data_IF_194733905635
#
_entry.id   IF_194733905635
#
_cell.length_a   1.000
_cell.length_b   1.000
_cell.length_c   1.000
_cell.angle_alpha   90.00
_cell.angle_beta   90.00
_cell.angle_gamma   90.00
#
_symmetry.space_group_name_H-M   'P 1'
#
loop_
_entity.id
_entity.type
_entity.pdbx_description
1 polymer ?
#
# COMPACT_ATOMS: atom_id res chain seq x y z
N UNK A 1 -8.77 5.68 15.56
CA UNK A 1 -8.28 4.35 15.69
C UNK A 1 -7.48 4.47 14.16
N UNK A 2 -6.60 3.80 13.77
CA UNK A 2 -5.60 3.92 12.72
C UNK A 2 -6.23 3.02 11.36
N UNK A 3 -6.72 3.56 11.04
CA UNK A 3 -7.34 2.73 9.22
C UNK A 3 -6.44 2.01 8.65
N UNK A 4 -5.04 2.68 8.51
CA UNK A 4 -4.11 1.96 7.84
C UNK A 4 -3.69 0.37 8.46
N UNK A 5 -3.89 0.52 9.91
CA UNK A 5 -3.44 -0.15 10.57
C UNK A 5 -4.72 -1.70 10.80
N UNK A 6 -6.25 -1.01 10.27
CA UNK A 6 -7.08 -2.06 10.17
C UNK A 6 -6.70 -2.78 8.46
N UNK A 7 -6.44 -2.14 8.33
CA UNK A 7 -6.48 -3.06 6.42
C UNK A 7 -5.71 -3.54 6.17
N UNK A 8 -4.13 -3.27 6.99
CA UNK A 8 -2.48 -4.29 6.84
C UNK A 8 -3.34 -5.58 7.80
N UNK A 9 -4.05 -5.42 8.58
CA UNK A 9 -4.44 -6.73 9.49
C UNK A 9 -5.65 -7.22 8.72
N UNK A 10 -5.92 -6.80 8.36
CA UNK A 10 -7.58 -7.65 7.08
C UNK A 10 -6.82 -8.20 6.06
N UNK A 11 -5.36 -7.55 5.65
CA UNK A 11 -4.68 -8.22 4.19
C UNK A 11 -3.76 -9.22 4.83
N UNK A 12 -3.38 -9.09 5.99
CA UNK A 12 -2.57 -10.44 6.88
C UNK A 12 -3.16 -11.15 6.70
N UNK A 13 -5.13 -11.25 7.15
CA UNK A 13 -5.74 -12.63 7.48
C UNK A 13 -6.18 -12.91 5.97
N UNK A 14 -6.07 -12.58 5.36
CA UNK A 14 -6.59 -12.95 3.58
C UNK A 14 -5.67 -12.92 3.04
N UNK A 15 -3.98 -13.03 3.07
CA UNK A 15 -3.03 -13.96 2.51
C UNK A 15 -2.58 -15.00 3.87
N UNK A 16 -3.09 -14.85 4.91
CA UNK A 16 -3.21 -16.18 5.94
C UNK A 16 -1.68 -16.49 6.14
N UNK A 17 -1.24 -14.71 6.37
CA UNK A 17 0.26 -14.52 7.58
C UNK A 17 0.01 -14.11 8.86
N UNK A 18 1.13 -15.02 9.86
CA UNK A 18 0.67 -15.02 11.09
C UNK A 18 1.75 -14.48 11.70
N UNK A 19 2.01 -13.45 12.71
CA UNK A 19 3.82 -12.90 13.07
C UNK A 19 4.22 -14.14 14.09
N UNK A 20 3.44 -15.00 14.01
CA UNK A 20 4.22 -16.12 15.41
C UNK A 20 4.75 -17.00 14.16
N UNK A 21 4.53 -17.36 12.92
CA UNK A 21 4.68 -18.19 11.39
C UNK A 21 5.17 -17.13 10.48
N UNK A 22 6.05 -16.21 10.52
CA UNK A 22 6.47 -15.37 9.26
C UNK A 22 7.39 -16.27 8.35
N UNK A 23 8.53 -16.94 9.41
CA UNK A 23 9.39 -18.11 8.52
C UNK A 23 8.86 -18.54 7.59
N UNK A 24 7.84 -19.53 8.26
CA UNK A 24 7.31 -20.40 7.27
C UNK A 24 6.16 -20.47 6.58
N UNK A 25 5.86 -19.09 6.56
CA UNK A 25 4.70 -18.20 5.55
C UNK A 25 5.13 -18.37 3.90
N UNK A 26 4.07 -18.88 3.40
CA UNK A 26 4.47 -18.84 2.01
C UNK A 26 5.29 -17.39 1.11
N UNK A 27 6.37 -17.33 0.57
CA UNK A 27 7.23 -16.51 -0.02
C UNK A 27 6.49 -15.76 -1.03
N UNK A 28 5.40 -16.44 -1.55
CA UNK A 28 4.57 -15.51 -2.30
C UNK A 28 3.90 -14.69 -1.84
N UNK A 29 3.35 -15.18 -1.07
CA UNK A 29 1.96 -14.23 0.49
C UNK A 29 2.90 -13.10 0.94
N UNK A 30 3.95 -13.68 1.22
CA UNK A 30 4.81 -12.43 2.19
C UNK A 30 5.02 -11.22 1.09
N UNK A 31 5.66 -11.72 -0.09
CA UNK A 31 6.36 -10.80 -0.88
C UNK A 31 4.89 -10.03 -1.36
N UNK A 32 3.42 -11.02 -1.57
CA UNK A 32 2.24 -9.77 -2.09
C UNK A 32 2.08 -9.18 -0.63
N UNK A 33 2.10 -8.85 0.75
CA UNK A 33 2.23 -8.07 1.76
C UNK A 33 2.81 -7.12 2.06
N UNK A 34 4.01 -7.36 1.65
CA UNK A 34 5.24 -6.65 1.58
C UNK A 34 4.91 -5.27 0.44
N UNK A 35 4.61 -5.84 -0.67
CA UNK A 35 4.53 -4.86 -1.79
C UNK A 35 3.38 -4.05 -1.40
N UNK A 36 2.08 -4.40 -1.23
CA UNK A 36 0.54 -3.64 -0.62
C UNK A 36 1.09 -2.68 0.48
N UNK A 37 2.14 -3.24 1.31
CA UNK A 37 2.80 -2.00 2.31
C UNK A 37 3.55 -0.77 1.82
N UNK A 38 4.42 -1.40 1.21
CA UNK A 38 5.49 0.17 0.30
C UNK A 38 4.92 0.50 -0.65
N UNK A 39 3.54 0.32 -1.27
CA UNK A 39 2.48 1.08 -1.72
C UNK A 39 1.68 1.82 -0.95
N UNK A 40 1.44 1.40 0.11
CA UNK A 40 0.73 2.34 1.48
C UNK A 40 1.76 3.40 1.79
N UNK A 41 3.23 3.13 2.03
CA UNK A 41 4.01 4.13 2.47
C UNK A 41 3.85 4.87 1.60
N UNK A 42 4.50 4.48 0.49
CA UNK A 42 5.36 5.60 -0.74
C UNK A 42 3.82 6.70 -0.46
N UNK A 43 2.34 6.20 -1.11
CA UNK A 43 1.33 7.45 -1.08
C UNK A 43 1.01 7.85 -0.21
N UNK A 44 1.85 7.76 1.00
CA UNK A 44 1.55 8.26 2.46
C UNK A 44 3.35 9.52 2.13
N UNK A 45 3.85 9.36 1.41
CA UNK A 45 5.58 9.99 1.47
C UNK A 45 6.31 9.76 2.63
N UNK A 46 6.17 8.22 3.03
CA UNK A 46 6.62 7.78 4.07
C UNK A 46 7.84 6.85 3.58
N UNK A 47 8.12 6.70 2.65
CA UNK A 47 9.21 6.13 1.96
C UNK A 47 9.39 6.45 0.84
N UNK A 48 10.53 6.22 -0.49
CA UNK A 48 10.43 6.36 -2.17
C UNK A 48 9.14 5.82 -2.30
N UNK A 49 9.03 6.36 -3.35
CA UNK A 49 7.60 5.48 -4.30
C UNK A 49 7.98 5.98 -5.68
N UNK A 50 7.37 5.36 -6.95
CA UNK A 50 7.29 6.08 -8.11
C UNK A 50 6.68 7.16 -8.63
N UNK A 51 7.55 8.28 -8.24
CA UNK A 51 6.57 9.57 -8.67
C UNK A 51 6.43 10.00 -9.84
N UNK A 52 5.06 9.06 -10.57
CA UNK A 52 4.64 9.09 -11.67
C UNK A 52 2.94 10.22 -10.52
N UNK A 53 3.60 11.36 -10.83
CA UNK A 53 2.24 12.06 -10.72
C UNK A 53 2.31 12.68 -11.75
N UNK A 54 1.63 11.98 -12.89
CA UNK A 54 1.18 12.89 -14.44
C UNK A 54 0.28 13.47 -13.97
N UNK A 55 0.65 14.96 -13.65
CA UNK A 55 -0.33 16.21 -13.53
C UNK A 55 -1.47 16.23 -14.12
N UNK A 56 -2.55 15.83 -13.11
CA UNK A 56 -4.42 15.52 -13.84
C UNK A 56 -5.01 17.42 -13.60
N UNK A 57 -4.07 18.27 -13.52
CA UNK A 57 -4.70 19.56 -13.40
C UNK A 57 -5.19 19.67 -14.77
N UNK A 58 -6.12 19.65 -15.81
CA UNK A 58 -6.67 19.82 -17.04
C UNK A 58 -7.22 21.87 -16.47
N UNK A 59 -6.80 22.22 -16.63
CA UNK A 59 -6.94 23.80 -17.33
C UNK A 59 -8.43 23.96 -17.15
N UNK A 60 -9.39 24.41 -16.06
CA UNK A 60 -10.67 25.20 -16.73
C UNK A 60 -10.77 26.13 -17.74
N UNK A 61 -11.60 26.04 -18.67
CA UNK A 61 -11.59 26.76 -19.89
C UNK A 61 -12.31 28.02 -19.27
N UNK A 62 -11.31 29.02 -19.54
CA UNK A 62 -11.68 30.53 -18.90
C UNK A 62 -12.91 30.72 -20.45
N UNK A 63 -13.61 30.56 -19.55
CA UNK A 63 -14.59 31.40 -20.94
C UNK A 63 -15.94 31.74 -19.49
N UNK A 64 -15.20 33.44 -19.30
CA UNK A 64 -16.39 34.59 -19.20
C UNK A 64 -16.33 35.81 -19.28
#
# INVERSE_FOLDING_TARGET
MDELALELAREARRLRLDARQCQEADPEALQAFAQLVLTELAARGLVAGDDEIGCYAAPRSGRH
#
